data_IF_394693815840
#
_entry.id   IF_394693815840
#
_cell.length_a   1.000
_cell.length_b   1.000
_cell.length_c   1.000
_cell.angle_alpha   90.00
_cell.angle_beta   90.00
_cell.angle_gamma   90.00
#
_symmetry.space_group_name_H-M   'P 1'
#
loop_
_entity.id
_entity.type
_entity.pdbx_description
1 polymer ?
#
# COMPACT_ATOMS: atom_id res chain seq x y z
N UNK A 1 -18.13 -16.62 16.32
CA UNK A 1 -17.27 -15.84 16.70
C UNK A 1 -17.61 -14.54 15.97
N UNK A 2 -17.17 -13.38 16.10
CA UNK A 2 -17.38 -12.21 15.36
C UNK A 2 -15.64 -12.09 15.18
N UNK A 3 -15.33 -10.94 13.71
CA UNK A 3 -13.91 -10.63 13.37
C UNK A 3 -13.35 -9.94 14.25
N UNK A 4 -11.77 -10.44 14.67
CA UNK A 4 -11.15 -9.40 16.10
C UNK A 4 -9.92 -8.37 15.68
N UNK A 5 -9.67 -8.72 13.99
CA UNK A 5 -8.60 -7.36 13.80
C UNK A 5 -8.39 -7.72 12.41
N UNK A 6 -7.96 -6.97 11.49
CA UNK A 6 -7.60 -6.35 10.49
C UNK A 6 -6.04 -6.46 9.94
N UNK A 7 -5.32 -7.48 9.86
CA UNK A 7 -3.84 -6.80 9.64
C UNK A 7 -3.59 -5.53 8.93
N UNK A 8 -3.87 -5.22 7.74
CA UNK A 8 -3.80 -4.76 6.33
C UNK A 8 -4.41 -4.89 5.28
N UNK A 9 -4.81 -3.82 4.29
CA UNK A 9 -5.42 -3.93 3.02
C UNK A 9 -4.60 -3.28 2.19
N UNK A 10 -4.99 -4.28 0.83
CA UNK A 10 -4.03 -3.21 -0.16
C UNK A 10 -4.78 -3.08 -1.45
N UNK A 11 -4.67 -1.14 -1.57
CA UNK A 11 -4.85 -0.65 -2.27
C UNK A 11 -4.36 -0.37 -4.14
N UNK A 12 -5.04 -0.06 -5.09
CA UNK A 12 -4.15 -0.39 -6.22
C UNK A 12 -4.95 0.91 -6.55
N UNK A 13 -4.05 2.39 -6.72
CA UNK A 13 -4.74 3.78 -6.84
C UNK A 13 -3.98 3.50 -8.43
N UNK A 14 -4.34 4.98 -9.12
CA UNK A 14 -4.05 5.68 -10.28
C UNK A 14 -2.95 6.09 -10.32
N UNK A 15 -2.63 6.80 -8.94
CA UNK A 15 -1.05 7.24 -8.87
C UNK A 15 -0.32 6.81 -7.66
N UNK A 16 0.34 5.74 -7.81
CA UNK A 16 0.77 5.73 -6.13
C UNK A 16 1.55 6.68 -5.83
N UNK A 17 1.80 7.81 -6.33
CA UNK A 17 3.20 8.83 -4.83
C UNK A 17 1.93 9.60 -4.64
N UNK A 18 0.72 10.08 -5.32
CA UNK A 18 -0.02 11.34 -5.26
C UNK A 18 -0.76 10.45 -3.65
N UNK A 19 -1.03 9.65 -4.27
CA UNK A 19 -1.99 8.55 -2.97
C UNK A 19 -1.49 8.15 -1.63
N UNK A 20 -0.43 8.08 -1.88
CA UNK A 20 0.48 7.82 -0.59
C UNK A 20 0.92 9.02 0.17
N UNK A 21 1.48 10.18 -0.64
CA UNK A 21 1.71 11.53 0.05
C UNK A 21 0.38 11.74 0.65
N UNK A 22 -1.15 11.68 -0.20
CA UNK A 22 -2.27 12.26 0.90
C UNK A 22 -2.39 11.97 2.05
N UNK A 23 -1.94 10.28 2.33
CA UNK A 23 -2.42 9.09 3.22
C UNK A 23 -1.20 9.95 4.17
N UNK A 24 -0.08 10.20 4.07
CA UNK A 24 0.82 10.66 5.25
C UNK A 24 0.28 12.05 5.15
N UNK A 25 0.40 12.81 4.74
CA UNK A 25 -0.12 15.05 4.66
C UNK A 25 -1.15 14.77 5.66
N UNK A 26 -2.25 13.92 5.64
CA UNK A 26 -3.44 14.52 6.05
C UNK A 26 -4.48 13.40 6.79
N UNK A 27 -3.38 12.15 7.10
CA UNK A 27 -3.69 11.62 7.93
C UNK A 27 -2.70 11.14 9.09
N UNK A 28 -1.57 11.31 8.73
CA UNK A 28 -0.32 11.23 9.52
C UNK A 28 0.40 9.76 9.17
N UNK A 29 0.20 9.04 8.42
CA UNK A 29 0.63 7.72 8.31
C UNK A 29 2.20 7.87 7.80
N UNK A 30 3.19 7.24 7.81
CA UNK A 30 4.32 7.05 7.24
C UNK A 30 4.61 6.08 6.12
N UNK A 31 5.41 6.40 5.57
CA UNK A 31 5.96 5.16 4.13
C UNK A 31 6.98 5.03 5.38
N UNK A 32 7.29 3.62 4.86
CA UNK A 32 8.00 2.35 5.55
C UNK A 32 8.75 0.94 4.46
N UNK A 33 9.55 0.25 4.99
CA UNK A 33 10.12 -0.75 4.21
C UNK A 33 9.07 -1.72 3.88
N UNK A 34 9.62 -2.24 2.43
CA UNK A 34 8.63 -3.55 2.07
C UNK A 34 9.85 -4.34 1.60
N UNK A 35 9.78 -5.44 1.27
CA UNK A 35 10.04 -6.53 0.23
C UNK A 35 10.68 -6.02 -1.18
N UNK A 36 11.61 -6.17 -1.54
CA UNK A 36 11.92 -6.39 -3.34
C UNK A 36 10.60 -7.04 -3.92
N UNK A 37 9.67 -6.95 -4.82
CA UNK A 37 9.14 -7.45 -5.53
C UNK A 37 8.93 -7.48 -6.30
N UNK A 38 10.13 -6.50 -7.40
CA UNK A 38 10.56 -6.33 -8.58
C UNK A 38 9.18 -5.51 -9.63
N UNK A 39 8.21 -5.14 -8.85
CA UNK A 39 7.06 -3.75 -9.53
C UNK A 39 6.97 -2.83 -8.11
N UNK A 40 6.87 -2.05 -8.54
CA UNK A 40 5.81 -0.39 -7.60
C UNK A 40 5.22 -0.94 -6.66
N UNK A 41 5.56 -1.29 -5.68
CA UNK A 41 4.66 -0.66 -3.76
C UNK A 41 4.67 -0.19 -3.02
N UNK A 42 4.39 0.61 -2.57
CA UNK A 42 4.61 1.06 -0.96
C UNK A 42 3.44 0.73 0.15
N UNK A 43 4.14 0.79 1.11
CA UNK A 43 3.53 0.21 2.62
C UNK A 43 3.40 1.48 3.43
N UNK A 44 2.52 1.87 4.06
CA UNK A 44 2.27 2.56 4.82
C UNK A 44 1.94 2.58 6.35
N UNK A 45 2.62 2.85 6.91
CA UNK A 45 2.41 2.36 8.26
C UNK A 45 1.66 3.49 9.52
N UNK A 46 1.54 2.71 10.61
CA UNK A 46 0.91 3.53 11.45
C UNK A 46 1.72 3.19 12.61
N UNK A 47 2.95 4.07 13.33
CA UNK A 47 4.20 3.15 14.12
C UNK A 47 4.67 2.49 13.38
N UNK A 48 4.78 1.28 13.99
CA UNK A 48 5.91 -0.13 13.65
C UNK A 48 4.54 -1.21 12.45
N UNK A 49 3.25 -0.84 12.58
CA UNK A 49 2.73 -1.47 11.88
C UNK A 49 1.79 -0.98 10.55
N UNK A 50 2.72 -1.65 9.37
CA UNK A 50 1.92 -1.81 8.57
C UNK A 50 0.59 -1.84 8.02
N UNK A 51 -0.12 -1.18 7.47
CA UNK A 51 -1.64 -0.99 7.73
C UNK A 51 -2.20 -0.78 5.98
N UNK A 52 -1.76 0.13 5.49
CA UNK A 52 -1.89 -0.04 3.79
C UNK A 52 -1.00 -0.47 3.08
N UNK A 53 -0.92 -1.20 1.75
CA UNK A 53 -0.12 -1.69 0.77
C UNK A 53 -0.94 -1.34 -0.34
N UNK A 54 0.24 -0.34 -1.07
CA UNK A 54 -0.40 -0.26 -2.58
C UNK A 54 0.41 -0.41 -3.62
N UNK A 55 0.18 -0.60 -4.78
CA UNK A 55 0.84 -1.14 -6.10
C UNK A 55 0.41 -1.06 -6.94
N UNK A 56 0.46 -0.46 -8.22
CA UNK A 56 0.28 -0.34 -9.39
C UNK A 56 -0.74 -1.52 -9.95
N UNK A 57 -2.37 -1.05 -10.54
CA UNK A 57 -3.30 -2.12 -10.38
C UNK A 57 -3.79 -1.81 -11.80
N UNK A 58 -4.97 -2.22 -12.27
CA UNK A 58 -5.91 -2.15 -13.83
C UNK A 58 -5.80 -3.13 -14.53
N UNK A 59 -6.27 -3.31 -15.84
CA UNK A 59 -5.94 -3.60 -16.30
C UNK A 59 -4.85 -4.64 -17.19
N UNK A 60 -5.01 -6.00 -17.28
CA UNK A 60 -3.46 -6.61 -17.59
C UNK A 60 -2.64 -6.39 -16.17
N UNK A 61 -3.04 -6.29 -15.35
CA UNK A 61 -1.69 -5.70 -14.24
C UNK A 61 -0.53 -7.02 -14.07
N UNK A 62 -1.08 -8.55 -14.29
CA UNK A 62 -0.46 -9.55 -14.49
C UNK A 62 0.71 -9.89 -15.54
N UNK A 63 0.80 -8.86 -16.45
CA UNK A 63 1.86 -8.44 -17.33
C UNK A 63 3.02 -7.65 -17.10
N UNK A 64 2.14 -6.63 -15.89
CA UNK A 64 3.72 -5.64 -15.49
C UNK A 64 4.08 -6.63 -14.21
N UNK A 65 3.79 -7.82 -13.70
CA UNK A 65 4.48 -8.31 -12.69
C UNK A 65 4.98 -9.70 -13.19
N UNK A 66 5.99 -9.42 -14.06
CA UNK A 66 6.73 -10.41 -14.69
C UNK A 66 8.13 -10.16 -14.59
#
# INVERSE_FOLDING_TARGET
MPLEHLEHFLIQPKNLEETAEWWCEVLGLEEGPHPDFGFPVKWLYIGNRDVVHMTTGGPNVSDARK
#
